data_IF_763194924499
#
_entry.id   IF_763194924499
#
_cell.length_a   1.000
_cell.length_b   1.000
_cell.length_c   1.000
_cell.angle_alpha   90.00
_cell.angle_beta   90.00
_cell.angle_gamma   90.00
#
_symmetry.space_group_name_H-M   'P 1'
#
loop_
_entity.id
_entity.type
_entity.pdbx_description
1 polymer ?
#
# COMPACT_ATOMS: atom_id res chain seq x y z
N UNK A 1 9.58 2.30 0.47
CA UNK A 1 9.59 0.14 0.06
C UNK A 1 11.06 0.21 -1.29
N UNK A 2 11.38 -0.77 -1.15
CA UNK A 2 11.80 -0.84 -2.64
C UNK A 2 11.64 -2.11 -3.52
N UNK A 3 11.74 -2.03 -4.75
CA UNK A 3 11.54 -3.32 -5.65
C UNK A 3 11.18 -4.26 -5.18
N UNK A 4 12.33 -5.03 -4.41
CA UNK A 4 12.06 -6.38 -4.25
C UNK A 4 10.45 -7.05 -3.78
N UNK A 5 9.71 -5.93 -2.67
CA UNK A 5 9.03 -6.04 -2.09
C UNK A 5 7.59 -6.56 -3.56
N UNK A 6 7.79 -6.03 -4.17
CA UNK A 6 6.78 -6.73 -4.91
C UNK A 6 6.66 -8.22 -5.66
N UNK A 7 7.90 -8.91 -5.30
CA UNK A 7 7.43 -10.12 -4.81
C UNK A 7 8.19 -10.86 -4.21
N UNK A 8 7.58 -10.01 -2.76
CA UNK A 8 7.33 -10.25 -1.50
C UNK A 8 6.00 -10.98 -0.86
N UNK A 9 5.30 -12.17 -1.21
CA UNK A 9 4.20 -12.87 -0.87
C UNK A 9 4.37 -13.94 -0.32
N UNK A 10 3.83 -14.17 1.52
CA UNK A 10 3.86 -15.40 1.93
C UNK A 10 2.30 -15.12 3.12
N UNK A 11 1.93 -15.85 3.25
CA UNK A 11 0.59 -16.31 3.79
C UNK A 11 0.55 -16.03 5.62
N UNK A 12 1.95 -15.40 5.92
CA UNK A 12 1.92 -16.04 7.64
C UNK A 12 2.59 -14.25 7.20
N UNK A 13 3.20 -13.29 6.48
CA UNK A 13 4.22 -12.05 6.40
C UNK A 13 2.58 -11.15 6.28
N UNK A 14 2.52 -10.23 6.97
CA UNK A 14 1.95 -8.94 7.15
C UNK A 14 2.39 -7.43 7.10
N UNK A 15 1.96 -6.28 6.54
CA UNK A 15 2.30 -5.19 6.99
C UNK A 15 1.17 -4.46 7.65
N UNK A 16 2.16 -3.67 8.92
CA UNK A 16 0.84 -2.84 9.41
C UNK A 16 1.47 -1.21 8.98
N UNK A 17 0.44 -0.38 8.71
CA UNK A 17 0.81 0.58 7.65
C UNK A 17 -0.12 1.95 9.45
N UNK A 18 0.28 2.64 9.71
CA UNK A 18 0.14 3.53 11.06
C UNK A 18 -0.01 4.65 10.49
N UNK A 19 -1.54 5.29 10.45
CA UNK A 19 -1.95 6.66 10.76
C UNK A 19 -2.20 7.32 11.78
N UNK A 20 -1.40 8.72 12.16
CA UNK A 20 -1.42 9.35 13.71
C UNK A 20 -2.38 10.32 13.61
N UNK A 21 -2.91 10.78 12.67
CA UNK A 21 -4.30 11.81 12.72
C UNK A 21 -3.51 12.76 12.08
N UNK A 22 -3.94 14.04 12.44
CA UNK A 22 -3.71 15.40 12.39
C UNK A 22 -3.00 15.48 13.20
N UNK A 23 -3.15 15.72 14.45
CA UNK A 23 -2.37 15.84 15.91
C UNK A 23 -2.32 15.32 16.85
N UNK A 24 -1.70 15.50 18.09
CA UNK A 24 -1.00 14.91 18.73
C UNK A 24 -1.85 14.25 19.64
N UNK A 25 -3.56 14.43 19.69
CA UNK A 25 -4.81 13.73 20.38
C UNK A 25 -5.52 12.80 19.65
N UNK A 26 -4.93 12.81 18.57
CA UNK A 26 -5.82 11.42 17.53
C UNK A 26 -5.46 10.38 17.98
N UNK A 27 -6.35 9.16 18.27
CA UNK A 27 -5.74 8.15 17.85
C UNK A 27 -5.52 7.78 17.21
N UNK A 28 -4.29 6.76 16.82
CA UNK A 28 -3.82 6.25 16.03
C UNK A 28 -4.56 5.04 15.06
N UNK A 29 -4.90 4.87 13.74
CA UNK A 29 -5.28 3.98 13.15
C UNK A 29 -4.05 2.63 12.95
N UNK A 30 -4.31 1.81 12.74
CA UNK A 30 -3.77 0.83 11.98
C UNK A 30 -4.76 -0.17 10.76
N UNK A 31 -3.58 -0.17 9.66
CA UNK A 31 -4.56 -0.80 8.46
C UNK A 31 -3.14 -1.96 8.78
N UNK A 32 -3.93 -3.06 8.76
CA UNK A 32 -2.99 -4.78 8.57
C UNK A 32 -3.56 -4.89 6.71
N UNK A 33 -2.47 -5.19 6.07
CA UNK A 33 -2.57 -5.69 4.70
C UNK A 33 -1.62 -7.16 4.64
N UNK A 34 -2.18 -8.02 4.16
CA UNK A 34 -1.68 -9.16 3.72
C UNK A 34 0.00 -8.64 2.73
N UNK A 35 1.13 -9.71 2.50
CA UNK A 35 1.97 -9.45 1.61
C UNK A 35 1.74 -9.20 0.43
N UNK A 36 0.80 -10.35 0.08
CA UNK A 36 0.00 -10.29 -1.10
C UNK A 36 -0.80 -9.09 -2.02
N UNK A 37 -1.14 -8.63 -0.69
CA UNK A 37 -1.85 -7.50 -1.11
C UNK A 37 -0.88 -6.04 -1.35
N UNK A 38 0.15 -5.83 -0.53
CA UNK A 38 1.35 -5.31 -0.51
C UNK A 38 2.23 -5.25 -1.67
N UNK A 39 2.81 -5.91 -2.06
CA UNK A 39 3.20 -6.49 -3.21
C UNK A 39 2.33 -6.30 -4.57
N UNK A 40 1.16 -6.50 -5.01
CA UNK A 40 0.10 -6.98 -5.93
C UNK A 40 0.25 -4.35 -6.14
N UNK A 41 -0.45 -4.22 -5.12
CA UNK A 41 -0.60 -2.69 -4.97
C UNK A 41 0.96 -1.61 -5.63
N UNK A 42 1.88 -2.12 -4.78
CA UNK A 42 2.88 -1.30 -4.98
C UNK A 42 3.84 -1.62 -6.56
N UNK A 43 3.42 -2.56 -7.01
CA UNK A 43 3.62 -3.28 -7.90
C UNK A 43 3.05 -2.88 -9.26
N UNK A 44 1.81 -2.48 -9.06
CA UNK A 44 0.45 -1.57 -10.18
C UNK A 44 0.93 -0.33 -10.00
N UNK A 45 0.67 -0.02 -9.01
CA UNK A 45 1.18 1.57 -8.79
C UNK A 45 1.96 2.13 -9.55
N UNK A 46 3.32 1.02 -9.39
CA UNK A 46 4.76 1.58 -9.99
C UNK A 46 4.43 2.01 -11.67
N UNK A 47 3.81 0.42 -12.01
CA UNK A 47 3.90 0.35 -13.29
C UNK A 47 2.75 1.59 -13.97
N UNK A 48 1.85 2.02 -13.48
CA UNK A 48 1.13 3.23 -14.09
C UNK A 48 1.36 4.21 -13.63
N UNK A 49 2.61 4.62 -12.53
CA UNK A 49 3.48 5.81 -12.66
C UNK A 49 4.35 5.36 -13.72
N UNK A 50 4.85 4.51 -13.95
CA UNK A 50 5.91 4.24 -15.16
C UNK A 50 5.22 4.87 -16.41
N UNK A 51 3.80 4.20 -16.42
CA UNK A 51 3.26 4.83 -18.08
C UNK A 51 2.87 6.43 -18.13
N UNK A 52 2.62 7.39 -17.06
CA UNK A 52 2.18 8.40 -16.98
C UNK A 52 3.46 9.43 -17.21
N UNK A 53 2.88 10.29 -18.00
CA UNK A 53 4.08 11.12 -18.11
C UNK A 53 4.17 12.07 -16.66
N UNK A 54 5.25 12.61 -16.39
CA UNK A 54 6.05 13.23 -15.81
C UNK A 54 5.90 14.43 -15.61
N UNK A 55 5.39 15.49 -14.63
CA UNK A 55 5.63 16.77 -14.34
C UNK A 55 5.46 17.84 -15.74
N UNK A 56 6.31 17.69 -16.62
CA UNK A 56 6.82 18.14 -17.53
C UNK A 56 6.30 17.52 -19.31
N UNK A 57 5.77 16.24 -18.82
CA UNK A 57 5.62 15.30 -20.15
C UNK A 57 6.39 14.49 -20.61
N UNK A 58 7.59 14.27 -19.94
CA UNK A 58 8.66 13.69 -20.19
C UNK A 58 8.41 12.18 -19.68
N UNK A 59 8.76 11.14 -20.00
CA UNK A 59 8.97 9.76 -20.01
C UNK A 59 9.43 9.33 -17.92
N UNK A 60 9.09 8.97 -17.53
CA UNK A 60 9.82 8.38 -16.30
C UNK A 60 10.61 7.70 -16.35
N UNK A 61 11.59 7.94 -15.71
CA UNK A 61 12.77 6.66 -15.09
C UNK A 61 12.55 5.90 -14.04
N UNK A 62 12.95 4.52 -14.46
CA UNK A 62 12.63 3.25 -13.62
C UNK A 62 13.55 3.59 -12.66
N UNK A 63 13.12 3.30 -11.41
CA UNK A 63 13.73 3.53 -10.13
C UNK A 63 13.22 2.36 -8.88
N UNK A 64 14.10 2.17 -8.10
CA UNK A 64 13.65 1.28 -6.74
C UNK A 64 12.51 1.46 -5.90
N UNK A 65 12.12 2.88 -6.30
CA UNK A 65 11.13 3.37 -5.12
C UNK A 65 9.91 3.03 -5.19
N UNK A 66 9.12 2.35 -4.16
CA UNK A 66 8.01 1.66 -4.00
C UNK A 66 7.06 2.17 -2.71
N UNK A 67 6.02 3.10 -3.45
CA UNK A 67 5.33 3.75 -1.85
C UNK A 67 3.63 3.28 -1.91
N UNK A 68 3.01 2.51 -0.74
CA UNK A 68 1.94 2.00 -0.53
C UNK A 68 0.93 3.52 0.15
N UNK A 69 0.14 4.33 -0.81
CA UNK A 69 -0.90 5.36 -0.28
C UNK A 69 -2.39 5.07 -0.16
N UNK A 70 -2.53 5.58 0.99
CA UNK A 70 -3.78 5.56 1.30
C UNK A 70 -4.95 6.22 0.21
N UNK A 71 -4.34 6.76 -0.90
CA UNK A 71 -5.12 6.95 -2.09
C UNK A 71 -4.29 7.42 -3.22
N UNK A 72 -4.35 7.04 -3.96
CA UNK A 72 -3.30 7.01 -5.22
C UNK A 72 -4.11 8.17 -6.58
N UNK A 73 -5.34 8.32 -6.36
CA UNK A 73 -5.93 9.19 -7.16
C UNK A 73 -5.42 10.31 -6.84
N UNK A 74 -5.15 10.97 -5.18
CA UNK A 74 -4.89 12.78 -4.98
C UNK A 74 -3.46 12.85 -5.73
N UNK A 75 -2.51 11.54 -6.44
CA UNK A 75 -1.39 11.87 -7.21
C UNK A 75 -1.85 11.65 -8.73
N UNK A 76 -2.52 11.46 -9.08
CA UNK A 76 -3.62 11.00 -10.65
C UNK A 76 -2.96 10.08 -11.01
N UNK A 77 -3.16 8.65 -9.73
CA UNK A 77 -3.18 7.09 -10.91
C UNK A 77 -4.39 6.64 -10.60
N UNK A 78 -4.90 6.59 -11.26
CA UNK A 78 -6.58 6.04 -11.37
C UNK A 78 -6.80 4.74 -11.60
N UNK A 79 -6.53 3.67 -10.57
CA UNK A 79 -6.46 2.24 -10.88
C UNK A 79 -6.86 1.29 -10.18
N UNK A 80 -8.23 1.52 -9.11
CA UNK A 80 -8.94 1.43 -8.45
C UNK A 80 -8.34 0.98 -7.13
N UNK A 81 -7.52 1.97 -6.83
CA UNK A 81 -6.91 2.10 -5.27
C UNK A 81 -7.21 3.69 -4.72
N UNK A 82 -7.82 4.28 -4.64
CA UNK A 82 -8.54 5.60 -4.61
C UNK A 82 -8.62 5.89 -3.02
N UNK A 83 -9.30 6.98 -2.62
CA UNK A 83 -9.69 7.80 -1.48
C UNK A 83 -10.51 6.20 -0.67
N UNK A 84 -10.76 5.75 0.72
CA UNK A 84 -11.37 4.51 1.16
C UNK A 84 -10.66 3.59 1.11
N UNK A 85 -10.04 3.21 -0.23
CA UNK A 85 -9.69 1.73 -0.73
C UNK A 85 -9.00 0.76 0.73
N UNK A 86 -8.30 1.40 1.54
CA UNK A 86 -7.79 0.59 2.65
C UNK A 86 -8.48 0.86 3.96
N UNK A 87 -9.61 1.37 4.41
CA UNK A 87 -10.64 1.08 5.23
C UNK A 87 -11.07 -0.17 5.11
N UNK A 88 -11.08 -1.33 4.65
CA UNK A 88 -11.39 -3.24 4.93
C UNK A 88 -9.82 -3.32 5.64
N UNK A 89 -8.94 -2.73 5.49
CA UNK A 89 -8.02 -3.37 6.23
C UNK A 89 -7.84 -2.97 8.18
N UNK A 90 -8.26 -1.90 8.08
CA UNK A 90 -8.70 -0.84 9.07
C UNK A 90 -8.78 -1.70 10.43
N UNK A 91 -7.74 -1.90 11.24
CA UNK A 91 -7.77 -2.23 12.89
C UNK A 91 -8.43 -4.00 12.73
N UNK A 92 -7.53 -4.73 11.33
CA UNK A 92 -8.23 -5.72 11.25
C UNK A 92 -7.23 -7.39 11.58
N UNK A 93 -6.77 -6.84 13.08
CA UNK A 93 -6.39 -8.11 13.61
C UNK A 93 -6.79 -9.51 13.70
N UNK A 94 -7.85 -9.27 12.96
CA UNK A 94 -8.48 -10.73 13.14
C UNK A 94 -7.89 -11.97 11.87
N UNK A 95 -7.39 -10.93 11.00
CA UNK A 95 -6.43 -11.33 9.82
C UNK A 95 -5.18 -11.95 10.43
N UNK A 96 -4.96 -12.04 11.57
CA UNK A 96 -3.56 -12.61 12.30
C UNK A 96 -3.54 -13.83 13.14
N UNK A 97 -4.76 -13.87 13.20
CA UNK A 97 -5.50 -15.06 13.65
C UNK A 97 -4.99 -16.42 13.01
N UNK A 98 -4.41 -17.08 12.76
CA UNK A 98 -3.76 -18.25 12.51
C UNK A 98 -4.18 -19.16 13.56
N UNK A 99 -5.43 -20.38 13.09
CA UNK A 99 -5.76 -21.25 14.09
C UNK A 99 -4.74 -22.25 14.50
N UNK A 100 -4.35 -21.80 15.95
CA UNK A 100 -3.66 -22.37 16.84
C UNK A 100 -4.38 -24.50 16.75
N UNK A 101 -4.14 -25.00 16.21
CA UNK A 101 -4.38 -25.93 15.58
C UNK A 101 -2.66 -26.78 16.07
N UNK A 102 -3.00 -27.03 17.56
CA UNK A 102 -2.49 -27.67 18.62
C UNK A 102 -3.20 -28.39 19.99
#
# INVERSE_FOLDING_TARGET
MGRKHEGIASDRLFYVFLDFGIDLTSNPSSFIASSTVVAHVIKTSHQHWLSAPGKKGQQRKDSDFRQMLPDYDRIGLKFGYGAGWMEQYRENGKSLRTEASR
#
